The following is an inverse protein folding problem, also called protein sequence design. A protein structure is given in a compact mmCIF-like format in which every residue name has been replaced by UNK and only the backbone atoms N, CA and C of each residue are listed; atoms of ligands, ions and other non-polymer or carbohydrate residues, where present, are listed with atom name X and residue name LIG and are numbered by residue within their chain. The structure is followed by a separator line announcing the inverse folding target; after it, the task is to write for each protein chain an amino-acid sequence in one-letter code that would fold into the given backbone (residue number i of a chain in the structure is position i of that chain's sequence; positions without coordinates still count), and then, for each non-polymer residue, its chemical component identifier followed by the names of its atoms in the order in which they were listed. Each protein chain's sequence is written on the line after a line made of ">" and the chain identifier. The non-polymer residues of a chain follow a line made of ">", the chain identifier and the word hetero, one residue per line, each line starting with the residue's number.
data_IF_565165175901
#
_entry.id   IF_565165175901
#
_cell.length_a   1.000
_cell.length_b   1.000
_cell.length_c   1.000
_cell.angle_alpha   90.00
_cell.angle_beta   90.00
_cell.angle_gamma   90.00
#
_symmetry.space_group_name_H-M   'P 1'
#
loop_
_entity.id
_entity.type
_entity.pdbx_description
1 polymer ?
#
# COMPACT_ATOMS: atom_id res chain seq x y z
N UNK A 1 12.88 -7.09 15.42
CA UNK A 1 11.69 -6.43 15.99
C UNK A 1 11.65 -4.70 15.76
N UNK A 2 10.92 -4.86 14.75
CA UNK A 2 10.53 -3.53 13.92
C UNK A 2 10.11 -2.52 13.88
N UNK A 3 8.86 -2.06 15.19
CA UNK A 3 7.80 -1.29 15.71
C UNK A 3 6.76 -0.75 14.77
N UNK A 4 6.49 -1.26 13.67
CA UNK A 4 5.75 -0.69 12.65
C UNK A 4 4.35 -1.15 12.90
N UNK A 5 4.14 -2.37 13.61
CA UNK A 5 2.59 -2.77 13.70
C UNK A 5 2.49 -2.73 15.37
N UNK A 6 2.07 -1.70 15.96
CA UNK A 6 1.83 -1.46 17.38
C UNK A 6 0.78 -2.23 17.32
N UNK A 7 -0.12 -3.61 17.54
CA UNK A 7 -1.05 -4.26 17.77
C UNK A 7 -1.91 -3.93 18.54
N UNK A 8 -3.40 -4.71 18.66
CA UNK A 8 -3.96 -3.98 19.10
C UNK A 8 -3.87 -3.88 20.57
N UNK A 9 -4.55 -3.18 21.76
CA UNK A 9 -4.15 -3.44 23.22
C UNK A 9 -3.73 -4.81 23.98
N UNK A 10 -4.17 -5.59 23.19
CA UNK A 10 -4.21 -7.23 23.60
C UNK A 10 -3.22 -8.12 23.21
N UNK A 11 -1.96 -7.28 22.47
CA UNK A 11 -0.54 -8.05 21.45
C UNK A 11 -1.11 -9.23 20.74
N UNK A 12 -2.44 -9.19 20.20
CA UNK A 12 -2.73 -10.58 19.27
C UNK A 12 -2.06 -9.78 18.14
N UNK A 13 -1.42 -10.41 17.43
CA UNK A 13 -1.60 -10.49 16.19
C UNK A 13 -2.44 -11.57 15.04
N UNK A 14 -3.14 -10.41 14.69
CA UNK A 14 -4.45 -11.54 13.83
C UNK A 14 -3.98 -11.41 12.69
N UNK A 15 -3.64 -12.17 11.54
CA UNK A 15 -2.72 -12.07 10.65
C UNK A 15 -3.70 -12.17 9.28
N UNK A 16 -5.11 -12.95 9.70
CA UNK A 16 -5.99 -13.47 8.72
C UNK A 16 -7.25 -11.71 8.04
N UNK A 17 -6.91 -11.10 9.04
CA UNK A 17 -7.99 -9.26 9.30
C UNK A 17 -7.11 -9.16 7.83
N UNK A 18 -7.96 -8.31 6.85
CA UNK A 18 -8.11 -7.47 6.06
C UNK A 18 -7.42 -5.79 6.74
N UNK A 19 -6.29 -5.74 5.86
CA UNK A 19 -5.68 -4.23 5.99
C UNK A 19 -6.96 -3.24 5.72
N UNK A 20 -7.31 -2.69 6.91
CA UNK A 20 -7.96 -0.93 6.25
C UNK A 20 -6.81 -0.27 5.04
N UNK A 21 -7.48 0.82 4.25
CA UNK A 21 -6.49 1.98 4.08
C UNK A 21 -6.07 3.02 4.76
N UNK A 22 -6.51 3.22 5.79
CA UNK A 22 -5.96 4.22 6.70
C UNK A 22 -4.78 3.60 7.54
N UNK A 23 -5.15 2.23 8.02
CA UNK A 23 -4.59 1.66 8.53
C UNK A 23 -2.77 0.79 7.70
N UNK A 24 -2.77 0.99 6.36
CA UNK A 24 -1.71 1.49 5.40
C UNK A 24 -1.29 2.45 5.21
N UNK A 25 -1.81 3.31 5.69
CA UNK A 25 -1.37 4.88 5.07
C UNK A 25 -0.49 5.09 6.25
N UNK A 26 -0.94 4.46 7.84
CA UNK A 26 -0.03 4.64 9.35
C UNK A 26 1.29 4.02 9.00
N UNK A 27 0.76 2.88 8.26
CA UNK A 27 2.28 1.95 8.60
C UNK A 27 3.12 2.74 7.85
N UNK A 28 2.95 2.92 6.19
CA UNK A 28 3.88 3.52 5.28
C UNK A 28 4.41 4.87 5.76
N UNK A 29 3.88 5.36 6.43
CA UNK A 29 4.17 7.10 6.94
C UNK A 29 5.05 6.39 8.07
N UNK A 30 4.61 5.38 9.64
CA UNK A 30 5.86 5.34 10.02
C UNK A 30 7.21 3.77 9.69
N UNK A 31 6.65 3.60 8.33
CA UNK A 31 8.25 2.98 7.88
C UNK A 31 9.04 3.91 7.10
N UNK A 32 8.32 4.49 6.56
CA UNK A 32 9.03 6.02 6.06
C UNK A 32 9.95 6.35 7.06
N UNK A 33 9.66 6.84 8.68
CA UNK A 33 10.06 7.45 9.10
C UNK A 33 10.96 6.10 10.44
N UNK A 34 11.52 5.32 9.99
CA UNK A 34 11.91 4.03 11.44
C UNK A 34 13.21 4.52 11.69
N UNK A 35 13.89 5.49 11.49
CA UNK A 35 15.22 6.61 11.70
C UNK A 35 15.42 7.26 12.78
N UNK A 36 14.07 7.62 13.28
CA UNK A 36 13.46 8.26 14.65
C UNK A 36 14.06 9.44 14.56
N UNK A 37 14.12 9.83 13.17
CA UNK A 37 13.41 11.51 12.74
C UNK A 37 11.92 11.56 13.03
N UNK A 38 11.86 12.79 13.96
CA UNK A 38 10.26 13.23 13.82
C UNK A 38 9.99 14.01 12.53
N UNK A 39 8.86 13.17 12.28
CA UNK A 39 8.05 13.98 11.14
C UNK A 39 7.84 15.07 11.05
N UNK A 40 8.72 15.93 10.04
CA UNK A 40 8.20 17.27 10.13
C UNK A 40 6.66 17.47 8.95
N UNK A 41 6.48 16.77 8.64
CA UNK A 41 4.87 17.10 7.49
C UNK A 41 3.87 17.45 8.74
N UNK A 42 3.02 18.38 8.05
CA UNK A 42 2.38 19.38 8.69
C UNK A 42 1.02 18.96 7.45
N UNK A 43 -0.02 18.71 8.01
CA UNK A 43 -1.37 18.39 7.24
C UNK A 43 -1.89 19.52 6.71
N UNK A 44 -2.80 19.42 5.52
CA UNK A 44 -3.18 21.07 4.95
C UNK A 44 -4.29 21.02 5.59
N UNK A 45 -4.61 22.61 6.20
CA UNK A 45 -5.72 22.74 7.02
C UNK A 45 -7.35 22.30 6.22
N UNK A 46 -6.79 22.33 4.34
CA UNK A 46 -8.16 21.38 4.02
C UNK A 46 -7.77 20.61 3.21
N UNK A 47 -8.90 19.34 3.51
CA UNK A 47 -8.60 17.87 3.20
C UNK A 47 -8.72 17.46 1.76
N UNK A 48 -7.49 16.96 1.16
CA UNK A 48 -7.46 16.82 -0.50
C UNK A 48 -8.76 15.73 -0.67
N UNK A 49 -9.38 15.02 0.24
CA UNK A 49 -10.41 14.01 0.34
C UNK A 49 -11.57 14.83 1.02
N UNK A 50 -12.53 14.31 -0.01
CA UNK A 50 -13.85 14.89 0.38
C UNK A 50 -14.47 13.93 1.48
N UNK A 51 -14.07 12.66 1.82
CA UNK A 51 -14.27 11.77 2.88
C UNK A 51 -13.83 12.10 3.98
N UNK A 52 -13.11 12.65 4.01
CA UNK A 52 -11.55 12.81 4.93
C UNK A 52 -11.76 14.05 5.70
N UNK A 53 -11.99 14.61 6.60
CA UNK A 53 -11.79 15.33 8.00
C UNK A 53 -10.62 15.13 8.48
N UNK A 54 -9.85 16.61 8.94
CA UNK A 54 -9.02 17.34 9.58
C UNK A 54 -8.76 16.45 10.80
N UNK A 55 -10.08 16.07 11.40
CA UNK A 55 -9.83 15.66 12.74
C UNK A 55 -10.03 14.06 12.33
N UNK A 56 -10.04 13.66 11.71
CA UNK A 56 -10.32 12.31 11.71
C UNK A 56 -9.16 11.49 11.91
N UNK A 57 -9.13 9.83 12.48
CA UNK A 57 -7.57 9.47 12.79
C UNK A 57 -6.66 8.99 11.40
N UNK A 58 -5.74 9.03 11.51
CA UNK A 58 -4.64 9.34 10.57
C UNK A 58 -4.79 9.94 9.37
N UNK A 59 -5.24 11.51 9.66
CA UNK A 59 -5.51 12.14 8.82
C UNK A 59 -3.99 12.71 8.22
N UNK A 60 -3.16 12.67 9.13
CA UNK A 60 -1.54 13.27 8.94
C UNK A 60 -1.30 11.94 7.90
N UNK A 61 -1.38 10.83 8.36
CA UNK A 61 -0.05 9.78 7.58
C UNK A 61 -0.93 9.80 5.91
N UNK A 62 -2.32 9.69 5.74
CA UNK A 62 -3.56 9.89 4.62
C UNK A 62 -3.13 10.89 3.91
N UNK A 63 -2.98 12.02 4.21
CA UNK A 63 -2.71 13.18 3.45
C UNK A 63 -1.11 13.51 2.95
N UNK A 64 -0.02 12.81 3.70
CA UNK A 64 0.83 12.95 3.60
C UNK A 64 1.42 11.86 2.50
N UNK A 65 0.86 10.79 2.81
CA UNK A 65 0.71 9.86 1.37
C UNK A 65 0.29 10.19 0.04
N UNK A 66 -0.69 11.30 0.21
CA UNK A 66 -0.87 12.01 -0.81
C UNK A 66 -0.26 13.32 -1.60
N UNK A 67 0.73 13.66 -0.44
CA UNK A 67 1.64 15.08 -0.75
C UNK A 67 2.74 14.31 -1.49
N UNK A 68 3.21 12.96 -1.39
CA UNK A 68 4.00 12.48 -1.70
C UNK A 68 3.83 11.35 -2.64
N UNK A 69 2.80 11.40 -3.62
CA UNK A 69 2.29 10.91 -4.74
C UNK A 69 1.64 9.66 -4.69
N UNK A 70 1.99 8.77 -3.04
CA UNK A 70 2.00 7.82 -2.83
C UNK A 70 0.23 6.94 -2.87
N UNK A 71 -0.45 7.78 -2.81
CA UNK A 71 -1.88 7.52 -3.05
C UNK A 71 -2.82 8.97 -3.83
N UNK A 72 -3.71 8.46 -4.62
CA UNK A 72 -4.24 9.30 -5.47
C UNK A 72 -5.92 9.76 -5.42
N UNK A 73 -6.11 8.81 -3.89
CA UNK A 73 -7.70 7.82 -4.07
C UNK A 73 -8.66 7.44 -4.63
N UNK A 74 -10.08 7.86 -4.83
CA UNK A 74 -10.71 7.41 -6.17
C UNK A 74 -10.71 8.70 -7.01
N UNK A 75 -11.43 8.52 -7.70
CA UNK A 75 -11.72 9.22 -9.08
C UNK A 75 -12.98 10.35 -8.48
N UNK A 76 -13.86 10.05 -7.78
CA UNK A 76 -15.13 10.88 -6.91
C UNK A 76 -14.35 11.61 -5.84
N UNK A 77 -12.77 11.81 -5.65
CA UNK A 77 -12.64 12.57 -4.84
C UNK A 77 -12.06 11.80 -3.29
N UNK A 78 -12.47 10.82 -3.41
CA UNK A 78 -12.32 9.74 -1.77
C UNK A 78 -11.33 9.48 -1.50
N UNK A 79 -10.91 9.32 -0.25
CA UNK A 79 -10.01 8.28 -0.18
C UNK A 79 -10.16 6.67 0.74
N UNK A 80 -11.78 6.55 0.77
CA UNK A 80 -12.40 5.83 1.31
C UNK A 80 -11.44 4.88 2.78
N UNK A 81 -10.92 5.06 3.71
CA UNK A 81 -10.12 5.47 4.93
C UNK A 81 -9.98 3.58 5.38
N UNK A 82 -11.95 3.70 5.94
CA UNK A 82 -12.24 2.06 6.23
C UNK A 82 -11.88 0.82 5.03
N UNK A 83 -12.14 1.14 3.95
CA UNK A 83 -12.14 0.29 2.55
C UNK A 83 -10.69 -0.66 3.22
N UNK A 84 -10.92 -2.06 2.69
CA UNK A 84 -10.04 -2.77 2.95
C UNK A 84 -8.92 -2.55 1.44
N UNK A 85 -7.60 -2.83 1.78
CA UNK A 85 -6.56 -2.69 0.44
C UNK A 85 -6.77 -4.39 -0.13
N UNK A 86 -7.08 -4.11 -0.97
CA UNK A 86 -6.87 -5.00 -2.41
C UNK A 86 -5.39 -4.93 -3.30
N UNK A 87 -4.90 -6.28 -3.08
CA UNK A 87 -3.58 -6.74 -3.73
C UNK A 87 -3.02 -5.82 -4.86
N UNK A 88 -3.74 -5.60 -5.86
CA UNK A 88 -3.90 -4.55 -6.80
C UNK A 88 -3.74 -3.17 -6.46
N UNK A 89 -4.19 -2.62 -5.02
CA UNK A 89 -4.20 -1.23 -4.90
C UNK A 89 -2.31 -1.26 -3.35
N UNK A 90 -2.56 -2.60 -3.37
CA UNK A 90 -1.22 -2.60 -2.82
C UNK A 90 -0.04 -2.52 -3.72
N UNK A 91 -0.17 -3.19 -4.62
CA UNK A 91 1.01 -2.92 -5.78
C UNK A 91 1.30 -1.95 -6.22
N UNK A 92 0.10 -0.89 -5.99
CA UNK A 92 0.01 0.73 -6.53
C UNK A 92 0.58 1.57 -5.58
N UNK A 93 0.47 1.00 -3.97
CA UNK A 93 1.03 2.08 -3.18
C UNK A 93 2.81 1.82 -2.81
N UNK A 94 3.56 0.25 -3.26
CA UNK A 94 4.63 0.16 -2.72
C UNK A 94 5.54 0.38 -4.10
N UNK A 95 4.83 0.59 -5.70
CA UNK A 95 5.40 1.34 -6.73
C UNK A 95 5.65 2.96 -6.59
N UNK A 96 4.58 3.37 -6.11
CA UNK A 96 4.89 4.94 -6.00
C UNK A 96 5.47 5.30 -4.65
N UNK A 97 5.56 4.35 -3.66
CA UNK A 97 6.19 4.69 -2.44
C UNK A 97 7.76 4.04 -2.89
N UNK A 98 8.37 3.53 -3.95
CA UNK A 98 9.27 3.32 -4.54
C UNK A 98 9.96 4.25 -5.22
N UNK A 99 9.44 5.66 -4.89
CA UNK A 99 9.32 6.89 -6.10
C UNK A 99 9.16 6.46 -7.75
N UNK A 100 8.11 5.34 -8.22
CA UNK A 100 7.38 5.52 -9.37
C UNK A 100 8.37 4.98 -10.18
N UNK A 101 9.35 4.26 -10.08
CA UNK A 101 10.60 3.48 -11.03
C UNK A 101 10.23 3.40 -12.60
N UNK A 102 10.60 3.73 -13.57
CA UNK A 102 10.78 3.55 -14.85
C UNK A 102 10.59 2.34 -15.59
N UNK A 103 9.50 1.34 -15.54
CA UNK A 103 9.61 0.38 -15.74
C UNK A 103 8.20 0.27 -16.94
N UNK A 104 8.88 -1.03 -18.05
CA UNK A 104 7.95 -1.21 -19.20
C UNK A 104 7.61 -2.78 -18.51
N UNK A 105 6.38 -2.55 -18.46
CA UNK A 105 5.33 -3.88 -18.58
C UNK A 105 6.07 -4.90 -19.77
N UNK A 106 5.68 -6.24 -19.74
CA UNK A 106 5.75 -7.35 -20.28
C UNK A 106 4.66 -7.51 -21.67
N UNK A 107 5.00 -7.66 -22.33
CA UNK A 107 3.72 -7.87 -23.39
C UNK A 107 2.65 -9.10 -23.22
N UNK A 108 3.50 -9.91 -22.41
CA UNK A 108 2.00 -10.87 -21.71
C UNK A 108 2.42 -11.10 -20.54
N UNK A 109 1.03 -11.66 -19.69
CA UNK A 109 1.13 -10.65 -17.85
C UNK A 109 1.83 -12.35 -17.85
N UNK A 110 2.51 -12.05 -16.61
CA UNK A 110 2.80 -13.12 -15.85
C UNK A 110 1.89 -14.47 -15.26
N UNK A 111 0.76 -13.13 -14.79
CA UNK A 111 -0.56 -13.73 -14.25
C UNK A 111 -1.36 -14.41 -15.02
N UNK A 112 -2.20 -15.35 -15.10
CA UNK A 112 -3.09 -15.98 -15.45
C UNK A 112 -4.54 -14.66 -15.72
N UNK A 113 -4.79 -13.88 -14.28
CA UNK A 113 -5.78 -13.27 -14.14
C UNK A 113 -5.92 -11.70 -14.24
N UNK A 114 -4.28 -11.33 -14.40
CA UNK A 114 -4.03 -10.22 -14.63
C UNK A 114 -4.19 -9.27 -16.53
N UNK A 115 -5.14 -8.69 -17.18
CA UNK A 115 -4.94 -8.04 -18.27
C UNK A 115 -4.00 -7.11 -18.66
N UNK A 116 -3.09 -7.32 -19.60
CA UNK A 116 -2.04 -6.03 -19.75
C UNK A 116 -2.67 -4.69 -20.02
N UNK A 117 -4.25 -4.79 -20.01
CA UNK A 117 -4.56 -3.16 -20.22
C UNK A 117 -5.90 -3.30 -18.84
N UNK A 118 -5.60 -4.19 -18.09
CA UNK A 118 -6.22 -3.84 -16.58
C UNK A 118 -5.75 -2.90 -15.97
N UNK A 119 -6.26 -2.16 -14.98
CA UNK A 119 -5.74 -1.20 -14.08
C UNK A 119 -4.35 -1.78 -13.46
N UNK A 120 -3.67 -0.62 -12.97
CA UNK A 120 -2.12 -1.18 -11.94
C UNK A 120 -1.61 -2.44 -12.26
N UNK A 121 -1.93 -2.80 -13.86
CA UNK A 121 -1.05 -3.67 -14.54
C UNK A 121 0.73 -3.57 -14.53
N UNK A 122 1.26 -2.51 -15.01
CA UNK A 122 2.49 -1.84 -14.54
C UNK A 122 2.71 -2.64 -13.16
N UNK A 123 1.98 -1.72 -12.19
CA UNK A 123 2.55 -1.66 -10.78
C UNK A 123 2.66 -3.18 -10.54
N UNK A 124 1.62 -4.41 -10.68
CA UNK A 124 1.68 -5.29 -10.49
C UNK A 124 3.28 -5.91 -11.20
N UNK A 125 3.25 -6.05 -11.98
CA UNK A 125 4.26 -6.59 -13.15
C UNK A 125 5.82 -6.30 -12.63
N UNK A 126 5.85 -5.12 -12.41
CA UNK A 126 6.86 -4.57 -11.51
C UNK A 126 6.94 -5.26 -10.26
N UNK A 127 6.27 -5.28 -9.07
CA UNK A 127 6.50 -6.27 -8.34
C UNK A 127 6.87 -7.75 -8.31
N UNK A 128 6.60 -7.86 -9.31
CA UNK A 128 6.60 -9.77 -9.63
C UNK A 128 8.53 -9.41 -10.36
N UNK A 129 8.68 -8.32 -11.14
CA UNK A 129 10.03 -8.45 -11.93
C UNK A 129 11.22 -7.99 -10.54
N UNK A 130 10.52 -7.45 -9.40
CA UNK A 130 11.18 -7.19 -8.53
C UNK A 130 11.22 -8.11 -7.13
N UNK A 131 10.28 -9.43 -7.39
CA UNK A 131 10.02 -10.17 -6.81
C UNK A 131 9.69 -10.39 -5.29
N UNK A 132 9.03 -9.16 -4.95
CA UNK A 132 7.98 -8.68 -4.05
C UNK A 132 6.85 -9.77 -4.23
N UNK A 133 6.08 -10.08 -5.21
CA UNK A 133 5.11 -10.96 -5.28
C UNK A 133 6.12 -12.50 -6.36
N UNK A 134 5.26 -13.41 -6.01
CA UNK A 134 5.33 -14.60 -7.11
C UNK A 134 3.94 -14.86 -7.43
N UNK A 135 2.46 -14.35 -7.27
CA UNK A 135 1.28 -15.14 -7.22
C UNK A 135 0.43 -16.29 -6.79
N UNK A 136 -0.23 -16.86 -7.20
CA UNK A 136 -0.82 -18.06 -6.32
C UNK A 136 -0.25 -19.21 -7.14
N UNK A 137 -0.03 -20.22 -6.26
CA UNK A 137 0.79 -21.92 -7.07
C UNK A 137 0.20 -22.07 -8.46
N UNK A 138 -1.45 -21.61 -8.64
CA UNK A 138 -2.06 -21.43 -10.16
C UNK A 138 -2.25 -20.69 -10.82
N UNK A 139 -1.18 -19.99 -10.45
CA UNK A 139 -0.46 -18.74 -11.58
C UNK A 139 -1.21 -17.62 -11.54
N UNK A 140 -1.96 -17.24 -10.77
CA UNK A 140 -2.96 -16.06 -10.73
C UNK A 140 -2.40 -14.96 -9.50
N UNK A 141 -2.47 -14.01 -9.55
CA UNK A 141 -2.13 -12.45 -8.92
C UNK A 141 -3.71 -12.28 -7.86
N UNK A 142 -4.91 -12.21 -8.14
CA UNK A 142 -6.07 -12.46 -7.46
C UNK A 142 -6.20 -10.84 -7.42
N UNK A 143 -6.01 -9.84 -8.01
CA UNK A 143 -5.61 -8.03 -7.89
C UNK A 143 -7.11 -7.74 -6.84
N UNK A 144 -8.13 -8.13 -6.69
CA UNK A 144 -9.28 -7.77 -6.42
C UNK A 144 -9.25 -8.72 -5.05
N UNK A 145 -8.51 -9.79 -4.55
CA UNK A 145 -8.78 -10.31 -2.97
C UNK A 145 -7.92 -8.90 -2.58
N UNK A 146 -9.06 -9.53 -1.10
CA UNK A 146 -8.31 -8.02 0.33
C UNK A 146 -6.79 -8.85 0.56
N UNK A 147 -6.21 -7.91 1.14
CA UNK A 147 -4.70 -8.39 1.32
C UNK A 147 -4.90 -8.54 2.95
N UNK A 148 -4.16 -9.46 3.60
CA UNK A 148 -4.60 -10.06 5.03
C UNK A 148 -3.07 -9.04 5.68
N UNK A 149 -2.90 -9.09 6.72
CA UNK A 149 -2.07 -8.48 7.55
C UNK A 149 -0.63 -9.37 7.26
N UNK A 150 -1.15 -10.75 6.91
CA UNK A 150 -0.17 -11.87 7.40
C UNK A 150 1.04 -11.11 5.36
N UNK A 151 -0.18 -11.19 4.95
CA UNK A 151 0.59 -11.07 3.18
C UNK A 151 0.93 -9.84 3.06
N UNK A 152 0.48 -8.55 4.07
CA UNK A 152 1.08 -7.58 4.00
C UNK A 152 2.39 -7.16 4.28
N UNK A 153 2.46 -7.90 5.61
CA UNK A 153 3.92 -8.30 6.32
C UNK A 153 5.13 -8.83 5.46
N UNK A 154 4.49 -10.09 4.51
CA UNK A 154 5.34 -10.25 3.22
C UNK A 154 5.69 -10.04 2.19
N UNK A 155 4.73 -8.72 1.79
CA UNK A 155 4.98 -7.55 0.92
C UNK A 155 6.34 -7.02 0.85
N UNK A 156 6.31 -6.36 2.22
CA UNK A 156 6.68 -5.12 2.49
C UNK A 156 8.23 -6.07 2.95
N UNK A 157 8.51 -7.03 3.80
CA UNK A 157 9.91 -8.18 4.06
C UNK A 157 10.32 -8.14 2.57
N UNK A 158 9.78 -8.86 1.69
CA UNK A 158 10.65 -8.83 0.51
C UNK A 158 11.01 -7.33 -0.14
N UNK A 159 10.14 -6.43 -0.01
CA UNK A 159 10.32 -4.94 -0.69
C UNK A 159 11.61 -4.12 -0.21
N UNK A 160 11.84 -4.41 1.30
CA UNK A 160 12.81 -3.96 2.32
C UNK A 160 14.19 -4.46 1.87
N UNK A 161 13.90 -6.00 1.92
CA UNK A 161 14.71 -6.97 0.88
C UNK A 161 15.69 -6.47 -0.43
N UNK A 162 14.95 -5.62 -1.04
CA UNK A 162 15.35 -5.38 -2.61
C UNK A 162 15.57 -2.99 -2.29
N UNK A 163 15.50 -2.98 -1.19
CA UNK A 163 16.01 -1.61 -0.50
C UNK A 163 14.63 -0.57 -1.14
N UNK A 164 13.64 -1.10 -1.19
CA UNK A 164 12.34 -0.19 -1.26
C UNK A 164 11.63 -0.29 0.34
#
# INVERSE_FOLDING_TARGET
>A
DSGVAKGYPDRTFRPDLSVRRDAMAAFLYRYAHRGGATPTFVPPTRSPFSDLATTDPFYREITWLAAQGITTGYTDGTYRPEGSVSRDSMAAFLYRYAGSPAFSPPRRSPFTDVATTGPFYREITWLAGQEITTGYADGTFRPRLAVSRGAMSAFLHRANGRGI
#
